data_IF_991577835523
#
_entry.id   IF_991577835523
#
_cell.length_a   1.000
_cell.length_b   1.000
_cell.length_c   1.000
_cell.angle_alpha   90.00
_cell.angle_beta   90.00
_cell.angle_gamma   90.00
#
_symmetry.space_group_name_H-M   'P 1'
#
loop_
_entity.id
_entity.type
_entity.pdbx_description
1 polymer ?
#
# COMPACT_ATOMS: atom_id res chain seq x y z
N UNK A 1 5.64 -17.46 -3.20
CA UNK A 1 5.29 -15.99 -3.71
C UNK A 1 4.68 -15.19 -2.41
N UNK A 2 4.84 -13.92 -1.61
CA UNK A 2 4.27 -12.99 -1.11
C UNK A 2 2.98 -12.26 -2.17
N UNK A 3 2.37 -12.52 -2.48
CA UNK A 3 2.00 -11.40 -3.54
C UNK A 3 0.16 -11.40 -3.72
N UNK A 4 -0.09 -9.79 -3.33
CA UNK A 4 -1.81 -9.94 -3.72
C UNK A 4 -2.10 -9.95 -4.70
N UNK A 5 -3.23 -11.03 -5.10
CA UNK A 5 -3.73 -11.44 -6.43
C UNK A 5 -4.85 -11.90 -6.57
N UNK A 6 -5.94 -10.83 -7.54
CA UNK A 6 -6.84 -11.65 -7.71
C UNK A 6 -7.03 -11.89 -8.89
N UNK A 7 -8.23 -12.81 -8.81
CA UNK A 7 -8.64 -14.12 -10.38
C UNK A 7 -8.92 -12.54 -11.36
N UNK A 8 -8.72 -12.68 -12.42
CA UNK A 8 -9.09 -11.72 -14.23
C UNK A 8 -10.39 -11.47 -13.76
N UNK A 9 -11.98 -12.05 -13.28
CA UNK A 9 -13.11 -12.23 -13.58
C UNK A 9 -13.92 -11.42 -12.23
N UNK A 10 -12.55 -11.04 -11.03
CA UNK A 10 -13.00 -10.07 -9.82
C UNK A 10 -12.20 -8.66 -10.10
N UNK A 11 -11.21 -8.34 -11.31
CA UNK A 11 -10.40 -7.15 -11.47
C UNK A 11 -11.24 -6.19 -11.32
N UNK A 12 -11.38 -5.37 -10.99
CA UNK A 12 -12.18 -3.63 -10.70
C UNK A 12 -12.85 -3.36 -10.21
N UNK A 13 -13.17 -4.52 -8.89
CA UNK A 13 -13.78 -4.96 -8.31
C UNK A 13 -13.41 -4.11 -6.63
N UNK A 14 -12.33 -3.19 -6.45
CA UNK A 14 -11.77 -3.16 -5.42
C UNK A 14 -11.28 -4.24 -4.56
N UNK A 15 -11.32 -6.03 -4.59
CA UNK A 15 -10.49 -6.39 -3.85
C UNK A 15 -9.33 -6.50 -3.76
N UNK A 16 -8.43 -6.00 -4.43
CA UNK A 16 -7.12 -6.00 -4.46
C UNK A 16 -6.85 -5.15 -3.14
N UNK A 17 -7.38 -4.07 -3.21
CA UNK A 17 -7.56 -2.72 -1.94
C UNK A 17 -8.27 -3.11 -0.67
N UNK A 18 -9.08 -3.83 -0.75
CA UNK A 18 -9.88 -4.73 0.39
C UNK A 18 -8.47 -5.43 1.62
N UNK A 19 -8.21 -6.11 0.53
CA UNK A 19 -6.89 -7.30 0.85
C UNK A 19 -5.73 -6.23 1.52
N UNK A 20 -5.34 -5.24 0.92
CA UNK A 20 -4.43 -4.47 1.08
C UNK A 20 -4.95 -3.88 2.79
N UNK A 21 -6.07 -3.14 2.71
CA UNK A 21 -6.50 -2.61 3.96
C UNK A 21 -6.78 -3.77 5.04
N UNK A 22 -7.21 -5.09 4.74
CA UNK A 22 -7.62 -6.07 6.01
C UNK A 22 -6.28 -6.51 6.59
N UNK A 23 -4.89 -6.74 5.85
CA UNK A 23 -4.00 -6.93 6.14
C UNK A 23 -3.42 -6.16 6.43
N UNK A 24 -2.94 -4.45 7.00
CA UNK A 24 -2.61 -3.41 7.41
C UNK A 24 -3.22 -3.13 9.11
N UNK A 25 -4.68 -3.18 8.60
CA UNK A 25 -5.21 -3.34 9.99
C UNK A 25 -5.01 -3.89 10.57
N UNK A 26 -4.92 -5.33 10.22
CA UNK A 26 -4.43 -6.80 10.81
C UNK A 26 -3.31 -6.99 11.66
N UNK A 27 -2.32 -5.94 10.97
CA UNK A 27 -1.06 -5.92 11.79
C UNK A 27 -0.62 -4.71 12.67
N UNK A 28 -1.47 -4.03 12.28
CA UNK A 28 -1.81 -2.24 13.86
C UNK A 28 -2.31 -3.44 14.73
N UNK A 29 -3.66 -3.91 14.56
CA UNK A 29 -4.08 -4.68 15.82
C UNK A 29 -3.32 -5.78 16.73
N UNK A 30 -2.72 -6.06 16.03
CA UNK A 30 -2.37 -7.37 16.36
C UNK A 30 -0.44 -6.77 17.28
N UNK A 31 0.11 -5.05 16.51
CA UNK A 31 1.39 -4.83 16.96
C UNK A 31 2.41 -5.86 15.92
N UNK A 32 2.27 -5.99 14.65
CA UNK A 32 2.83 -6.96 14.02
C UNK A 32 3.88 -5.83 12.64
N UNK A 33 4.87 -6.77 12.81
CA UNK A 33 5.65 -5.74 11.82
C UNK A 33 5.41 -6.24 10.33
N UNK A 34 5.01 -5.68 9.47
CA UNK A 34 5.24 -6.08 7.68
C UNK A 34 6.35 -5.89 7.12
N UNK A 35 6.45 -6.60 6.10
CA UNK A 35 7.91 -6.24 4.97
C UNK A 35 7.23 -6.47 3.85
N UNK A 36 6.91 -4.92 3.51
CA UNK A 36 5.97 -5.14 2.00
C UNK A 36 7.31 -5.64 0.68
N UNK A 37 6.86 -6.84 0.63
CA UNK A 37 8.00 -7.01 -1.03
C UNK A 37 6.49 -7.18 -2.39
N UNK A 38 5.76 -6.74 -2.32
CA UNK A 38 5.04 -6.72 -3.55
C UNK A 38 4.51 -5.53 -3.64
N UNK A 39 4.78 -4.60 -5.18
CA UNK A 39 4.41 -3.93 -5.44
C UNK A 39 3.06 -3.09 -5.26
N UNK A 40 2.42 -3.55 -5.31
CA UNK A 40 0.58 -3.25 -4.95
C UNK A 40 0.55 -2.57 -3.82
N UNK A 41 1.11 -2.95 -2.79
CA UNK A 41 1.02 -3.04 -1.35
C UNK A 41 2.34 -1.90 -0.45
N UNK A 42 3.18 -1.54 -1.70
CA UNK A 42 4.28 -0.74 -2.13
C UNK A 42 3.58 0.66 -1.73
N UNK A 43 2.88 0.59 -3.19
CA UNK A 43 1.58 1.98 -3.61
C UNK A 43 0.85 2.05 -2.92
N UNK A 44 0.34 1.23 -2.52
CA UNK A 44 -0.84 1.29 -1.34
C UNK A 44 -0.55 1.90 0.16
N UNK A 45 0.56 1.37 0.42
CA UNK A 45 0.89 1.95 1.45
C UNK A 45 1.97 3.41 1.46
N UNK A 46 2.30 3.72 0.17
CA UNK A 46 2.46 4.81 0.10
C UNK A 46 1.34 6.58 -0.07
N UNK A 47 -0.05 5.79 -0.50
CA UNK A 47 -1.07 6.39 -0.79
C UNK A 47 -1.67 6.36 0.59
N UNK A 48 -1.63 5.61 1.12
CA UNK A 48 -2.76 5.26 2.38
C UNK A 48 -1.44 5.50 3.75
N UNK A 49 -0.37 6.24 3.98
CA UNK A 49 0.70 6.35 4.74
C UNK A 49 -0.16 7.72 6.15
N UNK A 50 0.44 6.60 7.31
CA UNK A 50 0.11 7.10 8.66
C UNK A 50 0.91 6.46 9.42
N UNK A 51 0.84 6.72 10.59
CA UNK A 51 2.39 7.28 11.77
C UNK A 51 2.21 6.10 12.32
N UNK A 52 1.08 5.36 12.53
CA UNK A 52 0.80 3.92 13.35
C UNK A 52 1.12 2.51 11.40
N UNK A 53 1.55 2.98 10.85
CA UNK A 53 2.12 1.81 9.68
C UNK A 53 3.20 2.55 9.61
N UNK A 54 3.99 3.48 9.48
CA UNK A 54 5.34 3.76 9.37
C UNK A 54 6.17 3.28 10.92
N UNK A 55 5.28 3.14 12.05
CA UNK A 55 6.25 2.93 13.39
C UNK A 55 6.45 0.79 12.77
N UNK A 56 5.50 0.72 12.44
CA UNK A 56 5.08 -1.05 11.85
C UNK A 56 5.42 -1.71 10.28
N UNK A 57 5.52 -0.86 9.32
CA UNK A 57 5.87 -0.79 7.91
C UNK A 57 7.79 -0.99 8.20
N UNK A 58 8.50 -2.13 8.24
CA UNK A 58 9.83 -2.21 7.94
C UNK A 58 10.31 -2.91 6.21
N UNK A 59 11.49 -2.26 5.88
CA UNK A 59 11.66 -2.44 4.43
C UNK A 59 12.84 -1.64 4.03
N UNK A 60 13.59 -1.87 3.01
CA UNK A 60 14.47 -1.08 2.39
C UNK A 60 13.94 0.48 1.97
N UNK A 61 15.34 1.10 1.95
CA UNK A 61 14.72 2.41 2.00
C UNK A 61 14.36 3.10 0.98
N UNK A 62 13.94 2.73 -0.31
CA UNK A 62 13.30 2.63 -1.35
C UNK A 62 12.17 2.46 -1.14
N UNK A 63 11.62 1.97 -0.31
CA UNK A 63 10.35 1.91 -0.01
C UNK A 63 9.65 2.52 0.89
N UNK A 64 10.65 2.85 2.34
CA UNK A 64 10.41 4.04 2.82
C UNK A 64 10.59 5.66 2.58
N UNK A 65 11.19 5.68 1.65
CA UNK A 65 11.70 7.11 1.40
C UNK A 65 11.85 7.00 -0.36
N UNK A 66 10.37 6.60 -0.50
CA UNK A 66 9.67 6.88 -2.04
C UNK A 66 10.77 9.04 -2.59
N UNK A 67 10.43 8.99 -4.14
CA UNK A 67 11.01 9.95 -4.59
C UNK A 67 10.05 11.70 -4.22
N UNK A 68 9.39 11.08 -3.43
CA UNK A 68 8.63 12.39 -3.43
C UNK A 68 8.76 12.63 -1.63
N UNK A 69 9.35 12.56 -0.77
CA UNK A 69 9.90 13.48 -0.17
C UNK A 69 10.12 14.83 0.40
N UNK A 70 9.22 15.21 -1.05
CA UNK A 70 9.06 16.77 -1.07
C UNK A 70 7.60 17.39 -0.35
N UNK A 71 7.60 17.81 0.47
CA UNK A 71 6.25 19.02 0.72
C UNK A 71 5.17 17.65 0.86
N UNK A 72 5.14 18.08 2.48
CA UNK A 72 3.06 18.58 3.48
C UNK A 72 2.93 19.80 2.29
N UNK A 73 2.01 19.24 1.43
CA UNK A 73 0.81 20.22 0.93
C UNK A 73 -0.27 19.54 1.24
N UNK A 74 -1.27 19.84 2.34
CA UNK A 74 -2.37 19.23 3.35
C UNK A 74 -3.29 19.11 1.66
N UNK A 75 -3.40 19.65 0.72
CA UNK A 75 -4.07 19.59 -0.65
C UNK A 75 -4.22 18.87 -1.53
N UNK A 76 -3.28 18.26 -1.34
CA UNK A 76 -3.17 16.65 -2.65
C UNK A 76 -3.79 15.46 -2.27
N UNK A 77 -5.30 15.03 -2.37
CA UNK A 77 -5.93 14.22 -2.56
C UNK A 77 -5.35 13.06 -3.66
N UNK A 78 -3.83 12.46 -3.32
CA UNK A 78 -3.19 11.73 -3.75
C UNK A 78 -3.97 10.38 -4.40
N UNK A 79 -4.59 10.61 -5.48
CA UNK A 79 -5.69 9.62 -5.72
C UNK A 79 -5.45 7.94 -5.81
N UNK A 80 -6.19 7.46 -5.69
CA UNK A 80 -5.58 6.35 -4.91
C UNK A 80 -5.10 5.63 -6.72
N UNK A 81 -4.78 4.55 -7.05
CA UNK A 81 -3.66 3.88 -8.34
C UNK A 81 -5.06 3.73 -8.68
N UNK A 82 -5.40 3.98 -10.05
CA UNK A 82 -6.32 3.02 -10.42
C UNK A 82 -6.49 1.90 -10.96
N UNK A 83 -7.10 1.15 -10.99
CA UNK A 83 -7.12 -0.25 -11.57
C UNK A 83 -6.42 -0.26 -12.81
N UNK A 84 -6.27 0.80 -13.62
CA UNK A 84 -5.48 1.16 -14.99
C UNK A 84 -4.77 1.14 -15.23
N UNK A 85 -3.93 1.77 -14.19
CA UNK A 85 -2.28 1.94 -14.09
C UNK A 85 -1.72 0.53 -14.58
N UNK A 86 -1.91 -0.65 -14.10
CA UNK A 86 -1.49 -2.08 -13.91
C UNK A 86 -1.66 -2.74 -15.44
N UNK A 87 -2.12 -2.36 -16.04
CA UNK A 87 -2.12 -2.68 -17.63
C UNK A 87 -0.50 -3.11 -18.72
N UNK A 88 -0.18 -4.07 -18.22
CA UNK A 88 0.94 -5.20 -18.56
C UNK A 88 0.55 -5.67 -19.94
#
# INVERSE_FOLDING_TARGET
>A
MQSVTVPAKYKSQGLARLLAETAFTYAIVNNYYMYLRCEYLQKYYRAVKNPDLEERVVGPPHILNGPDSASSDSNVINELPDPEDFKF
#
